data_IF_420240568430
#
_entry.id   IF_420240568430
#
_cell.length_a   1.000
_cell.length_b   1.000
_cell.length_c   1.000
_cell.angle_alpha   90.00
_cell.angle_beta   90.00
_cell.angle_gamma   90.00
#
_symmetry.space_group_name_H-M   'P 1'
#
loop_
_entity.id
_entity.type
_entity.pdbx_description
1 polymer ?
#
# COMPACT_ATOMS: atom_id res chain seq x y z
N UNK A 1 -9.97 -1.18 -24.12
CA UNK A 1 -9.99 -1.37 -23.15
C UNK A 1 -9.35 -1.84 -21.85
N UNK A 2 -8.14 -2.84 -22.49
CA UNK A 2 -6.99 -3.01 -21.53
C UNK A 2 -6.21 -1.72 -21.26
N UNK A 3 -6.02 -1.22 -22.59
CA UNK A 3 -5.10 -0.35 -22.50
C UNK A 3 -5.47 1.04 -21.69
N UNK A 4 -6.51 1.49 -21.09
CA UNK A 4 -7.36 2.33 -20.48
C UNK A 4 -6.86 1.94 -19.12
N UNK A 5 -7.30 0.59 -18.54
CA UNK A 5 -7.13 -0.11 -17.46
C UNK A 5 -5.62 -0.13 -16.79
N UNK A 6 -4.79 -0.66 -17.59
CA UNK A 6 -3.35 -0.54 -17.66
C UNK A 6 -2.82 1.24 -17.01
N UNK A 7 -3.17 2.01 -17.98
CA UNK A 7 -3.13 3.78 -17.46
C UNK A 7 -3.63 4.00 -16.62
N UNK A 8 -4.61 3.75 -16.25
CA UNK A 8 -5.68 4.45 -15.27
C UNK A 8 -5.19 3.62 -13.93
N UNK A 9 -4.36 2.27 -13.58
CA UNK A 9 -3.76 1.52 -12.59
C UNK A 9 -2.20 2.15 -12.42
N UNK A 10 -1.78 2.45 -13.53
CA UNK A 10 -0.02 3.56 -13.56
C UNK A 10 -0.42 4.52 -12.55
N UNK A 11 -1.25 5.21 -13.26
CA UNK A 11 -1.39 6.94 -12.96
C UNK A 11 -2.09 6.87 -10.93
N UNK A 12 -2.39 5.91 -10.61
CA UNK A 12 -2.66 5.85 -9.28
C UNK A 12 -1.72 5.38 -8.59
N UNK A 13 -0.80 3.88 -9.19
CA UNK A 13 0.68 4.02 -8.47
C UNK A 13 1.22 5.12 -8.55
N UNK A 14 2.06 6.07 -9.63
CA UNK A 14 2.55 6.84 -9.85
C UNK A 14 2.36 7.79 -8.42
N UNK A 15 1.10 8.11 -7.98
CA UNK A 15 0.18 9.05 -7.20
C UNK A 15 0.75 8.23 -5.66
N UNK A 16 0.69 7.16 -5.82
CA UNK A 16 0.97 6.52 -4.36
C UNK A 16 2.39 6.35 -4.13
N UNK A 17 2.97 6.38 -4.85
CA UNK A 17 4.54 5.86 -5.26
C UNK A 17 5.22 7.32 -4.36
N UNK A 18 4.43 8.04 -5.52
CA UNK A 18 4.79 9.67 -4.50
C UNK A 18 4.76 10.45 -3.51
N UNK A 19 3.38 9.46 -2.44
CA UNK A 19 3.16 10.16 -1.85
C UNK A 19 4.21 9.18 -0.66
N UNK A 20 4.23 8.13 -0.69
CA UNK A 20 5.19 7.10 -0.25
C UNK A 20 6.34 7.51 -0.07
N UNK A 21 7.26 8.24 -0.78
CA UNK A 21 8.59 8.83 -1.03
C UNK A 21 8.67 10.32 -0.26
N UNK A 22 7.33 11.28 -0.73
CA UNK A 22 7.32 12.45 -0.05
C UNK A 22 7.63 12.14 2.15
N UNK A 23 6.77 11.10 2.07
CA UNK A 23 6.54 10.92 3.95
C UNK A 23 8.14 10.82 4.31
N UNK A 24 8.38 9.54 3.29
CA UNK A 24 10.11 9.19 4.05
C UNK A 24 11.26 9.98 3.43
N UNK A 25 10.60 10.73 2.63
CA UNK A 25 12.18 12.13 2.87
C UNK A 25 11.44 12.97 3.87
N UNK A 26 10.23 13.19 4.42
CA UNK A 26 10.25 13.95 5.31
C UNK A 26 10.76 13.44 6.72
N UNK A 27 10.35 12.04 6.93
CA UNK A 27 11.18 11.45 8.04
C UNK A 27 12.54 11.37 7.74
N UNK A 28 12.96 11.19 6.99
CA UNK A 28 14.33 11.14 6.89
C UNK A 28 15.06 12.46 6.79
N UNK A 29 14.46 13.41 6.41
CA UNK A 29 15.37 14.77 6.80
C UNK A 29 15.04 15.44 8.27
N UNK A 30 13.40 15.08 8.54
CA UNK A 30 13.77 15.66 10.29
C UNK A 30 14.56 14.79 10.53
N UNK A 31 14.85 13.13 10.66
CA UNK A 31 15.80 12.94 11.55
C UNK A 31 17.28 13.49 11.58
N UNK A 32 17.52 13.52 10.40
CA UNK A 32 18.65 14.11 9.78
C UNK A 32 18.98 15.83 10.44
N UNK A 33 18.05 16.33 10.62
CA UNK A 33 18.14 17.83 10.88
C UNK A 33 17.92 17.87 12.48
N UNK A 34 17.00 16.88 13.18
CA UNK A 34 16.93 16.89 14.60
C UNK A 34 17.26 15.54 15.20
N UNK A 35 17.96 15.04 14.95
CA UNK A 35 17.82 13.52 15.45
C UNK A 35 16.78 12.92 15.92
N UNK A 36 15.58 13.34 15.66
CA UNK A 36 14.43 12.18 15.98
C UNK A 36 13.83 12.07 14.45
N UNK A 37 13.16 10.87 14.53
CA UNK A 37 12.27 10.93 12.68
C UNK A 37 11.06 11.19 13.10
N UNK A 38 10.51 11.29 14.47
CA UNK A 38 9.47 11.65 14.68
C UNK A 38 8.91 12.30 16.09
N UNK A 39 8.89 13.68 16.55
CA UNK A 39 8.60 14.12 17.36
C UNK A 39 7.82 13.85 17.71
N UNK A 40 6.36 12.63 17.10
CA UNK A 40 5.37 13.01 17.76
C UNK A 40 4.76 11.53 18.22
N UNK A 41 6.15 11.00 18.07
CA UNK A 41 6.08 9.65 18.64
C UNK A 41 5.24 9.49 19.68
N UNK A 42 4.30 8.21 20.07
CA UNK A 42 3.84 7.87 21.52
C UNK A 42 4.91 7.01 21.63
N UNK A 43 5.46 7.25 23.27
CA UNK A 43 6.35 6.49 24.23
C UNK A 43 5.63 4.82 24.10
N UNK A 44 6.83 3.95 24.14
CA UNK A 44 5.92 2.50 24.50
C UNK A 44 4.74 2.12 23.32
N UNK A 45 5.62 2.49 22.14
CA UNK A 45 4.53 2.21 20.65
C UNK A 45 4.77 0.51 20.45
N UNK A 46 3.92 -0.25 20.71
CA UNK A 46 3.79 -1.55 20.57
C UNK A 46 4.49 -1.86 18.92
N UNK A 47 6.18 -2.84 18.87
CA UNK A 47 6.63 -2.75 17.68
C UNK A 47 5.29 -3.51 16.31
N UNK A 48 4.45 -4.41 16.42
CA UNK A 48 3.56 -4.60 16.05
C UNK A 48 2.57 -3.70 15.35
N UNK A 49 2.45 -3.29 16.27
CA UNK A 49 1.55 -1.52 15.30
C UNK A 49 2.23 -0.70 14.28
N UNK A 50 3.79 -1.00 14.45
CA UNK A 50 4.48 -0.45 12.68
C UNK A 50 4.46 -1.46 11.61
N UNK A 51 3.65 -2.42 11.88
CA UNK A 51 3.92 -3.54 10.45
C UNK A 51 2.98 -2.99 9.77
N UNK A 52 1.91 -2.75 10.06
CA UNK A 52 0.97 -2.55 8.56
C UNK A 52 1.74 -1.10 8.03
N UNK A 53 1.76 0.03 8.90
CA UNK A 53 2.74 1.05 7.94
C UNK A 53 3.76 0.17 6.61
N UNK A 54 4.81 -0.63 7.57
CA UNK A 54 5.82 -1.42 6.54
C UNK A 54 5.42 -2.30 5.58
N UNK A 55 4.40 -3.11 5.58
CA UNK A 55 3.27 -3.34 4.62
C UNK A 55 2.98 -2.84 4.01
N UNK A 56 2.33 -1.63 4.36
CA UNK A 56 1.91 -0.51 2.94
C UNK A 56 2.83 -0.06 2.18
N UNK A 57 4.53 -0.01 2.62
CA UNK A 57 5.13 0.85 2.10
C UNK A 57 5.87 -0.77 0.83
N UNK A 58 6.08 -2.01 1.69
CA UNK A 58 6.13 -2.75 0.98
C UNK A 58 4.94 -3.06 -0.21
N UNK A 59 3.88 -2.53 0.19
CA UNK A 59 3.11 -2.94 -0.92
C UNK A 59 3.01 -2.06 -2.12
N UNK A 60 3.22 -0.69 -1.49
CA UNK A 60 3.46 0.20 -3.18
C UNK A 60 5.16 -0.06 -3.60
N UNK A 61 5.70 -0.22 -3.00
CA UNK A 61 6.76 -1.26 -3.42
C UNK A 61 6.67 -2.32 -4.64
N UNK A 62 5.45 -3.18 -4.02
CA UNK A 62 5.32 -4.03 -5.35
C UNK A 62 4.51 -3.59 -6.41
N UNK A 63 3.71 -2.06 -6.12
CA UNK A 63 3.16 -1.34 -7.40
C UNK A 63 4.41 -0.70 -8.53
N UNK A 64 5.45 -0.57 -7.90
CA UNK A 64 5.93 -0.18 -8.44
C UNK A 64 7.13 -1.21 -9.51
N UNK A 65 7.05 -2.17 -9.17
CA UNK A 65 7.74 -3.05 -9.65
C UNK A 65 6.88 -3.86 -10.55
N UNK A 66 5.63 -3.75 -10.44
CA UNK A 66 4.46 -4.10 -11.10
C UNK A 66 4.26 -3.60 -12.58
N UNK A 67 4.91 -2.19 -13.16
CA UNK A 67 5.26 -1.63 -14.14
C UNK A 67 5.52 -2.26 -14.95
N UNK A 68 6.91 -2.78 -14.75
CA UNK A 68 8.04 -3.99 -15.79
C UNK A 68 7.50 -5.49 -15.26
N UNK A 69 6.69 -5.72 -14.10
CA UNK A 69 6.35 -7.16 -13.93
C UNK A 69 5.09 -6.83 -13.07
N UNK A 70 3.61 -6.63 -14.33
CA UNK A 70 2.43 -6.57 -13.71
C UNK A 70 2.12 -7.66 -12.50
N UNK A 71 2.17 -9.27 -12.76
CA UNK A 71 1.88 -10.14 -12.33
C UNK A 71 2.82 -10.13 -10.81
N UNK A 72 4.20 -10.48 -11.00
CA UNK A 72 5.01 -10.15 -9.77
C UNK A 72 4.54 -8.88 -8.75
N UNK A 73 4.61 -7.71 -9.31
CA UNK A 73 4.76 -6.50 -8.51
C UNK A 73 3.14 -6.76 -7.84
N UNK A 74 1.86 -7.19 -8.24
CA UNK A 74 0.68 -7.14 -8.26
C UNK A 74 0.09 -8.10 -7.00
N UNK A 75 1.17 -9.60 -7.03
CA UNK A 75 0.57 -10.31 -5.92
C UNK A 75 1.78 -9.70 -5.07
N UNK A 76 2.90 -8.89 -4.79
CA UNK A 76 3.91 -8.75 -3.75
C UNK A 76 2.70 -7.99 -3.23
N UNK A 77 2.10 -6.28 -4.19
CA UNK A 77 1.22 -5.41 -3.85
C UNK A 77 0.38 -6.07 -2.62
N UNK A 78 -0.53 -6.71 -3.19
CA UNK A 78 -2.30 -7.36 -2.98
C UNK A 78 -1.60 -8.13 -1.58
N UNK A 79 -0.39 -9.34 -1.36
CA UNK A 79 0.00 -10.27 -0.93
C UNK A 79 0.59 -9.66 0.80
N UNK A 80 1.12 -8.11 0.76
CA UNK A 80 1.65 -7.51 1.99
C UNK A 80 0.54 -6.72 2.45
N UNK A 81 -0.56 -6.47 1.56
CA UNK A 81 -2.05 -5.91 1.92
C UNK A 81 -3.20 -7.06 2.47
N UNK A 82 -3.05 -7.90 2.10
CA UNK A 82 -3.33 -8.64 2.76
C UNK A 82 -2.89 -9.37 4.44
N UNK A 83 -1.92 -9.30 4.36
CA UNK A 83 -1.12 -10.05 5.05
C UNK A 83 -1.10 -8.55 6.42
N UNK A 84 -1.33 -7.38 6.12
CA UNK A 84 -1.16 -6.28 7.38
C UNK A 84 -3.13 -6.33 7.90
N UNK A 85 -3.91 -7.39 6.66
CA UNK A 85 -5.47 -7.28 7.29
C UNK A 85 -5.50 -8.02 8.87
N UNK A 86 -5.15 -9.02 8.97
CA UNK A 86 -5.17 -9.61 10.74
C UNK A 86 -4.40 -8.64 11.91
N UNK A 87 -3.51 -8.28 11.54
CA UNK A 87 -2.97 -7.18 12.54
C UNK A 87 -4.19 -5.82 12.73
N UNK A 88 -4.44 -5.04 11.39
CA UNK A 88 -5.64 -4.22 11.21
C UNK A 88 -7.15 -4.37 12.12
N UNK A 89 -7.44 -5.49 12.27
CA UNK A 89 -8.22 -6.35 12.83
C UNK A 89 -8.24 -6.55 14.31
N UNK A 90 -7.17 -6.75 14.63
CA UNK A 90 -6.80 -7.35 16.16
C UNK A 90 -6.10 -5.65 16.69
N UNK A 91 -5.88 -5.13 16.40
CA UNK A 91 -5.38 -3.68 16.68
C UNK A 91 -6.25 -2.34 16.83
N UNK A 92 -7.09 -2.32 15.64
CA UNK A 92 -7.78 -1.34 15.05
C UNK A 92 -9.25 -1.65 14.54
N UNK A 93 -10.24 -2.05 16.01
CA UNK A 93 -11.10 -3.21 15.93
C UNK A 93 -12.27 -1.89 15.29
N UNK A 94 -13.23 -2.28 13.89
CA UNK A 94 -13.89 -1.04 13.61
C UNK A 94 -14.95 -0.72 14.05
N UNK A 95 -15.23 -1.69 14.83
CA UNK A 95 -16.52 -0.88 16.00
C UNK A 95 -16.11 -0.12 17.44
N UNK A 96 -14.97 -0.16 18.28
CA UNK A 96 -14.05 0.41 19.06
C UNK A 96 -14.84 2.17 18.30
N UNK A 97 -14.02 2.76 16.98
CA UNK A 97 -14.07 4.37 17.21
C UNK A 97 -14.67 4.58 15.10
N UNK A 98 -15.91 4.18 15.54
CA UNK A 98 -16.65 4.10 13.86
C UNK A 98 -16.36 5.70 14.10
N UNK A 99 -16.55 6.32 12.96
CA UNK A 99 -16.09 6.04 10.97
C UNK A 99 -14.44 6.71 11.61
N UNK A 100 -13.90 6.86 12.79
CA UNK A 100 -12.13 7.23 12.03
C UNK A 100 -11.31 5.88 11.97
N UNK A 101 -11.59 5.08 12.58
CA UNK A 101 -11.32 3.85 12.21
C UNK A 101 -11.22 3.39 10.41
N UNK A 102 -12.62 3.45 9.83
CA UNK A 102 -13.46 3.24 8.97
C UNK A 102 -12.11 4.46 7.77
N UNK A 103 -12.00 5.71 8.15
CA UNK A 103 -11.49 6.40 6.97
C UNK A 103 -9.33 5.73 7.36
N UNK A 104 -9.18 5.61 8.14
CA UNK A 104 -8.14 5.32 8.45
C UNK A 104 -7.79 4.24 9.74
N UNK A 105 -7.41 2.99 9.58
CA UNK A 105 -6.98 2.62 8.53
C UNK A 105 -7.37 2.04 7.14
N UNK A 106 -8.86 1.51 7.32
CA UNK A 106 -8.94 0.49 6.27
C UNK A 106 -9.41 1.27 5.43
N UNK A 107 -9.41 2.51 5.14
CA UNK A 107 -9.57 3.41 3.74
C UNK A 107 -8.44 3.23 2.85
N UNK A 108 -7.46 4.06 3.76
CA UNK A 108 -5.98 4.15 3.23
C UNK A 108 -5.64 2.29 2.38
N UNK A 109 -6.02 1.31 3.39
CA UNK A 109 -5.35 -0.27 2.58
C UNK A 109 -6.71 -0.06 1.63
N UNK A 110 -7.72 -0.12 1.30
CA UNK A 110 -8.72 0.10 -0.04
C UNK A 110 -7.84 0.97 -1.17
N UNK A 111 -7.72 2.11 -0.64
CA UNK A 111 -6.85 2.94 -1.88
C UNK A 111 -5.70 2.43 -2.26
N UNK A 112 -4.89 1.58 -1.94
CA UNK A 112 -3.56 0.87 -1.89
C UNK A 112 -3.92 -0.46 -3.14
N UNK A 113 -4.89 -0.77 -2.18
CA UNK A 113 -5.26 -2.03 -3.09
C UNK A 113 -5.87 -2.11 -4.28
N UNK A 114 -6.40 -1.60 -4.85
CA UNK A 114 -7.37 -1.18 -5.94
C UNK A 114 -6.12 -1.34 -6.71
N UNK A 115 -5.00 -0.43 -6.84
CA UNK A 115 -3.91 -0.52 -8.14
C UNK A 115 -3.31 -1.77 -7.80
N UNK A 116 -3.28 -2.42 -7.18
CA UNK A 116 -2.57 -3.86 -7.07
C UNK A 116 -3.26 -5.41 -7.74
N UNK A 117 -4.49 -4.70 -7.49
CA UNK A 117 -6.01 -5.94 -7.97
C UNK A 117 -6.39 -5.86 -9.37
N UNK A 118 -5.90 -4.43 -9.76
CA UNK A 118 -5.78 -4.06 -11.35
C UNK A 118 -4.89 -4.36 -11.96
N UNK A 119 -3.13 -4.57 -11.49
CA UNK A 119 -2.50 -5.07 -11.91
C UNK A 119 -1.81 -6.98 -11.87
N UNK A 120 -3.01 -7.37 -11.44
CA UNK A 120 -3.14 -8.78 -11.11
C UNK A 120 -4.07 -9.66 -12.42
N UNK A 121 -5.64 -8.39 -12.51
CA UNK A 121 -6.37 -8.95 -13.52
C UNK A 121 -6.09 -8.50 -14.87
N UNK A 122 -5.24 -7.48 -15.38
CA UNK A 122 -4.28 -7.38 -16.39
C UNK A 122 -3.38 -8.46 -16.28
N UNK A 123 -2.32 -8.93 -15.88
CA UNK A 123 -1.61 -9.94 -15.52
C UNK A 123 -2.51 -10.92 -16.25
N UNK A 124 -3.76 -11.67 -15.42
CA UNK A 124 -4.13 -12.95 -15.66
C UNK A 124 -4.82 -12.43 -16.99
N UNK A 125 -5.14 -11.53 -17.69
CA UNK A 125 -5.83 -11.39 -18.99
C UNK A 125 -4.76 -12.01 -20.04
N UNK A 126 -3.44 -11.27 -19.66
CA UNK A 126 -2.56 -11.35 -20.55
C UNK A 126 -1.84 -13.23 -20.72
N UNK A 127 -2.20 -13.34 -19.77
CA UNK A 127 -2.05 -15.45 -19.71
C UNK A 127 -3.05 -15.58 -20.42
N UNK A 128 -3.99 -15.61 -20.30
CA UNK A 128 -4.99 -16.35 -21.38
C UNK A 128 -4.82 -15.78 -22.86
N UNK A 129 -4.47 -16.21 -23.54
CA UNK A 129 -4.32 -16.31 -25.16
C UNK A 129 -6.07 -16.63 -24.84
N UNK A 130 -6.60 -15.86 -25.59
CA UNK A 130 -7.80 -16.35 -26.52
C UNK A 130 -7.46 -17.87 -27.21
N UNK A 131 -8.19 -18.56 -26.07
CA UNK A 131 -8.63 -19.77 -27.02
C UNK A 131 -9.87 -19.58 -27.23
N UNK A 132 -9.71 -19.03 -29.03
CA UNK A 132 -10.94 -19.25 -29.84
C UNK A 132 -10.15 -19.72 -30.80
#
# INVERSE_FOLDING_TARGET
MIKWLRWTARIWSVFLIAYALLMLSGYAWNWITTGIADPHAVEEYPFIENLPPLFFFLSILGLGIAWKREGLGGIISVAFLLASLPILLIHWPITERFPRYLYAPYGIWLIILIPGILFLILWWFRKKPLNQ
#
